data_IF_260677045474
#
_entry.id   IF_260677045474
#
_cell.length_a   1.000
_cell.length_b   1.000
_cell.length_c   1.000
_cell.angle_alpha   90.00
_cell.angle_beta   90.00
_cell.angle_gamma   90.00
#
_symmetry.space_group_name_H-M   'P 1'
#
loop_
_entity.id
_entity.type
_entity.pdbx_description
1 polymer ?
#
# COMPACT_ATOMS: atom_id res chain seq x y z
N UNK A 1 -29.93 34.78 -51.84
CA UNK A 1 -28.65 34.17 -51.68
C UNK A 1 -28.35 33.10 -51.54
N UNK A 2 -27.72 32.41 -52.48
CA UNK A 2 -26.14 32.26 -52.82
C UNK A 2 -25.86 31.74 -51.52
N UNK A 3 -24.89 30.65 -51.38
CA UNK A 3 -24.05 29.71 -52.36
C UNK A 3 -24.35 28.20 -51.57
N UNK A 4 -23.99 27.00 -52.02
CA UNK A 4 -23.05 26.42 -53.40
C UNK A 4 -23.29 25.06 -53.31
N UNK A 5 -22.41 24.51 -54.56
CA UNK A 5 -21.68 23.31 -54.85
C UNK A 5 -21.46 22.03 -54.11
N UNK A 6 -21.38 21.39 -54.24
CA UNK A 6 -21.34 20.13 -55.76
C UNK A 6 -21.75 18.65 -55.50
N UNK A 7 -22.29 17.68 -56.44
CA UNK A 7 -21.13 16.39 -57.15
C UNK A 7 -20.83 15.50 -56.04
N UNK A 8 -21.51 14.20 -56.44
CA UNK A 8 -21.55 12.99 -57.29
C UNK A 8 -20.36 12.16 -57.01
N UNK A 9 -20.74 11.14 -57.10
CA UNK A 9 -20.38 9.42 -56.98
C UNK A 9 -19.64 9.14 -56.36
N UNK A 10 -19.02 7.39 -56.37
CA UNK A 10 -19.27 6.50 -57.36
C UNK A 10 -20.00 5.16 -56.61
N UNK A 11 -20.10 3.98 -57.10
CA UNK A 11 -20.08 2.71 -57.09
C UNK A 11 -19.43 2.30 -56.71
N UNK A 12 -19.26 0.97 -56.14
CA UNK A 12 -17.83 -0.20 -55.63
C UNK A 12 -18.95 -1.16 -54.95
N UNK A 13 -18.73 -2.07 -54.98
CA UNK A 13 -19.38 -3.80 -54.91
C UNK A 13 -17.72 -4.24 -54.97
N UNK A 14 -17.27 -4.70 -53.38
CA UNK A 14 -16.60 -6.60 -53.37
C UNK A 14 -17.01 -6.64 -52.38
N UNK A 15 -17.45 -8.17 -52.22
CA UNK A 15 -17.78 -9.10 -51.76
C UNK A 15 -17.01 -10.04 -51.24
N UNK A 16 -15.85 -10.49 -50.60
CA UNK A 16 -14.94 -11.82 -50.44
C UNK A 16 -15.50 -12.14 -48.89
N UNK A 17 -15.47 -13.55 -49.07
CA UNK A 17 -15.81 -14.37 -48.34
C UNK A 17 -14.19 -15.16 -48.52
N UNK A 18 -13.81 -14.76 -47.02
CA UNK A 18 -12.26 -15.86 -46.73
C UNK A 18 -12.78 -16.74 -45.25
N UNK A 19 -13.24 -17.91 -46.08
CA UNK A 19 -12.92 -19.04 -44.83
C UNK A 19 -11.60 -19.37 -44.31
N UNK A 20 -10.88 -19.56 -43.92
CA UNK A 20 -9.59 -19.84 -43.41
C UNK A 20 -10.06 -21.43 -42.17
N UNK A 21 -9.59 -22.35 -42.59
CA UNK A 21 -9.93 -23.70 -41.79
C UNK A 21 -9.31 -24.23 -40.80
N UNK A 22 -9.36 -25.07 -39.90
CA UNK A 22 -8.65 -25.86 -38.89
C UNK A 22 -7.59 -26.30 -38.97
N UNK A 23 -6.46 -26.14 -38.69
CA UNK A 23 -5.58 -27.24 -38.22
C UNK A 23 -5.01 -27.40 -37.05
N UNK A 24 -5.54 -28.40 -36.75
CA UNK A 24 -5.25 -28.93 -34.87
C UNK A 24 -3.37 -29.97 -35.24
N UNK A 25 -2.78 -29.13 -34.42
CA UNK A 25 -1.59 -29.31 -34.15
C UNK A 25 -1.12 -29.22 -32.54
N UNK A 26 -1.25 -30.22 -31.67
CA UNK A 26 -0.73 -29.90 -30.36
C UNK A 26 0.70 -31.04 -30.41
N UNK A 27 1.84 -30.38 -29.73
CA UNK A 27 3.26 -30.57 -29.52
C UNK A 27 2.74 -30.94 -27.89
N UNK A 28 2.98 -32.22 -27.93
CA UNK A 28 3.60 -32.35 -26.52
C UNK A 28 4.52 -31.40 -25.95
N UNK A 29 4.05 -30.61 -25.15
CA UNK A 29 5.57 -30.56 -24.03
C UNK A 29 5.57 -30.61 -22.29
N UNK A 30 6.07 -31.58 -22.10
CA UNK A 30 6.88 -31.36 -20.58
C UNK A 30 7.02 -30.12 -19.91
N UNK A 31 6.47 -29.26 -18.76
CA UNK A 31 7.19 -29.27 -17.45
C UNK A 31 5.95 -28.55 -16.77
N UNK A 32 6.89 -28.65 -15.44
CA UNK A 32 6.38 -28.73 -13.61
C UNK A 32 4.79 -28.50 -13.57
N UNK A 33 4.96 -28.84 -12.49
CA UNK A 33 3.30 -28.81 -11.72
C UNK A 33 4.11 -28.05 -10.48
N UNK A 34 3.51 -26.63 -10.63
CA UNK A 34 4.04 -25.44 -10.37
C UNK A 34 2.67 -25.50 -8.96
N UNK A 35 3.20 -25.56 -7.95
CA UNK A 35 2.05 -25.56 -6.62
C UNK A 35 0.89 -24.66 -6.86
N UNK A 36 -0.17 -24.92 -6.03
CA UNK A 36 -1.24 -23.85 -5.69
C UNK A 36 -1.21 -23.28 -4.44
N UNK A 37 -0.72 -21.99 -4.45
CA UNK A 37 -0.45 -21.36 -3.38
C UNK A 37 -1.16 -19.85 -3.77
N UNK A 38 -2.31 -19.67 -2.80
CA UNK A 38 -3.00 -18.15 -3.06
C UNK A 38 -1.70 -17.26 -3.22
N UNK A 39 -1.44 -16.34 -4.62
CA UNK A 39 -0.85 -15.80 -4.65
C UNK A 39 -0.90 -14.13 -4.43
N UNK A 40 -2.45 -13.68 -4.46
CA UNK A 40 -3.28 -12.81 -4.58
C UNK A 40 -2.78 -11.41 -3.79
N UNK A 41 -2.61 -12.04 -2.38
CA UNK A 41 -2.30 -11.19 -1.29
C UNK A 41 -0.95 -10.97 -1.18
N UNK A 42 0.38 -12.11 -1.82
CA UNK A 42 1.83 -12.04 -2.36
C UNK A 42 2.21 -10.39 -3.53
N UNK A 43 1.42 -10.59 -4.61
CA UNK A 43 1.12 -9.25 -5.74
C UNK A 43 0.58 -7.88 -4.69
N UNK A 44 -0.28 -8.33 -3.84
CA UNK A 44 -0.85 -7.31 -3.41
C UNK A 44 0.23 -6.13 -2.52
N UNK A 45 0.74 -6.99 -1.28
CA UNK A 45 1.72 -6.57 -0.70
C UNK A 45 2.70 -5.74 -1.65
N UNK A 46 3.16 -6.65 -2.55
CA UNK A 46 4.18 -6.13 -3.40
C UNK A 46 4.31 -5.00 -4.08
N UNK A 47 2.70 -3.87 -4.05
CA UNK A 47 2.66 -3.05 -4.49
C UNK A 47 2.58 -1.98 -3.55
N UNK A 48 2.26 -2.36 -2.10
CA UNK A 48 2.55 -1.50 -0.84
C UNK A 48 4.09 -0.70 -0.55
N UNK A 49 4.71 -1.68 -0.61
CA UNK A 49 6.42 -1.78 -0.87
C UNK A 49 7.15 -1.10 -1.33
N UNK A 50 7.64 0.01 -0.88
CA UNK A 50 9.07 0.54 -1.43
C UNK A 50 9.75 -0.16 -2.29
N UNK A 51 9.97 0.73 -3.41
CA UNK A 51 11.68 -0.13 -4.25
C UNK A 51 12.89 0.04 -3.13
N UNK A 52 13.32 -0.95 -2.75
CA UNK A 52 14.62 -0.39 -2.46
C UNK A 52 16.13 -0.02 -3.22
N UNK A 53 15.70 0.30 -4.24
CA UNK A 53 16.71 1.10 -4.91
C UNK A 53 16.40 2.06 -5.27
N UNK A 54 15.12 2.81 -4.80
CA UNK A 54 14.92 4.09 -4.66
C UNK A 54 14.05 4.68 -3.47
N UNK A 55 13.97 4.08 -2.47
CA UNK A 55 13.67 4.28 -1.11
C UNK A 55 14.51 5.01 -0.68
N UNK A 56 14.22 6.05 -0.16
CA UNK A 56 15.14 6.86 0.68
C UNK A 56 15.56 6.11 2.06
N UNK A 57 17.14 6.73 2.10
CA UNK A 57 17.92 6.21 4.24
C UNK A 57 16.75 6.92 4.71
N UNK A 58 16.80 6.43 5.87
CA UNK A 58 16.67 7.19 7.46
C UNK A 58 16.66 8.87 7.52
N UNK A 59 15.07 9.19 7.35
CA UNK A 59 15.81 10.85 7.90
C UNK A 59 16.45 11.03 9.11
N UNK A 60 17.22 12.05 8.89
CA UNK A 60 18.19 12.42 10.37
C UNK A 60 17.04 13.58 10.90
N UNK A 61 15.56 12.92 11.66
CA UNK A 61 14.65 13.22 12.52
C UNK A 61 14.15 12.61 13.56
N UNK A 62 14.34 13.26 14.42
CA UNK A 62 13.46 12.58 15.90
C UNK A 62 12.82 12.45 15.81
N UNK A 63 11.73 11.22 16.87
CA UNK A 63 10.90 10.59 17.07
C UNK A 63 9.33 12.31 17.38
N UNK A 64 10.58 13.30 18.10
CA UNK A 64 10.06 14.25 19.01
C UNK A 64 9.77 15.47 17.86
N UNK A 65 10.57 15.65 16.97
CA UNK A 65 10.53 16.46 16.01
C UNK A 65 9.86 15.80 15.03
N UNK A 66 9.23 15.02 14.13
CA UNK A 66 8.16 14.20 13.38
C UNK A 66 6.56 14.26 14.36
N UNK A 67 6.45 14.05 15.68
CA UNK A 67 5.33 14.83 15.98
C UNK A 67 5.18 16.22 16.45
N UNK A 68 6.39 17.05 16.80
CA UNK A 68 6.22 18.42 16.60
C UNK A 68 5.78 18.93 15.40
N UNK A 69 6.26 18.20 13.90
CA UNK A 69 6.29 18.91 12.72
C UNK A 69 4.93 18.22 12.36
N UNK A 70 4.43 17.25 12.45
CA UNK A 70 2.85 16.67 12.01
C UNK A 70 1.96 17.41 12.45
N UNK A 71 2.34 18.13 14.16
CA UNK A 71 0.77 18.55 14.69
C UNK A 71 0.61 19.81 14.45
N UNK A 72 1.88 20.67 13.40
CA UNK A 72 1.28 22.07 12.78
C UNK A 72 0.50 21.96 11.88
N UNK A 73 -0.15 21.10 11.52
CA UNK A 73 -1.10 20.35 10.19
C UNK A 73 -2.70 19.49 10.47
N UNK A 74 -1.74 18.55 11.52
CA UNK A 74 -2.84 17.60 12.03
C UNK A 74 -2.62 17.90 13.32
N UNK A 75 -3.50 19.03 14.34
CA UNK A 75 -3.42 18.83 15.58
C UNK A 75 -4.04 17.33 16.44
N UNK A 76 -3.20 16.61 17.38
CA UNK A 76 -3.38 15.87 17.53
C UNK A 76 -3.13 15.63 18.81
N UNK A 77 -5.14 15.49 19.42
CA UNK A 77 -4.73 15.17 20.59
C UNK A 77 -4.02 14.22 21.88
N UNK A 78 -3.16 14.68 23.05
CA UNK A 78 -2.78 13.62 23.84
C UNK A 78 -2.85 12.21 23.93
N UNK A 79 -4.36 12.11 24.30
CA UNK A 79 -4.77 11.06 24.41
C UNK A 79 -5.06 9.95 23.52
N UNK A 80 -4.84 10.73 22.39
CA UNK A 80 -5.39 9.73 21.04
C UNK A 80 -3.38 8.77 20.86
N UNK A 81 -2.89 9.58 21.19
CA UNK A 81 -1.03 8.84 21.34
C UNK A 81 -1.10 8.22 22.47
N UNK A 82 -1.42 8.51 23.62
CA UNK A 82 -1.65 7.53 24.98
C UNK A 82 -2.29 6.03 24.96
N UNK A 83 -3.52 6.25 24.25
CA UNK A 83 -4.82 5.20 23.69
C UNK A 83 -3.69 4.48 23.05
N UNK A 84 -3.29 4.82 21.52
CA UNK A 84 -2.64 3.89 21.02
C UNK A 84 -1.75 3.09 21.33
N UNK A 85 -0.90 3.46 22.40
CA UNK A 85 0.67 3.00 22.90
C UNK A 85 0.18 1.97 23.59
N UNK A 86 -1.38 2.18 24.54
CA UNK A 86 -1.51 1.13 25.69
C UNK A 86 -2.80 0.18 25.08
N UNK A 87 -3.20 0.30 24.05
CA UNK A 87 -4.47 -0.64 23.69
C UNK A 87 -4.17 -1.50 22.20
N UNK A 88 -3.43 -0.22 21.77
CA UNK A 88 -2.68 -0.10 19.92
C UNK A 88 -3.72 0.36 19.53
N UNK A 89 -4.74 1.24 19.92
CA UNK A 89 -5.49 2.01 18.85
C UNK A 89 -6.12 3.13 19.36
N UNK A 90 -6.86 3.91 18.25
CA UNK A 90 -6.92 5.36 18.91
C UNK A 90 -8.70 5.13 19.64
N UNK A 91 -9.14 6.09 20.41
CA UNK A 91 -10.38 6.14 20.69
C UNK A 91 -11.30 6.23 19.86
N UNK A 92 -11.35 7.28 19.10
CA UNK A 92 -12.18 7.17 17.87
C UNK A 92 -11.23 7.38 16.95
N UNK A 93 -11.64 5.89 16.32
CA UNK A 93 -11.30 5.34 14.65
C UNK A 93 -11.77 6.30 13.50
N UNK A 94 -13.11 6.97 13.78
CA UNK A 94 -13.50 7.92 12.66
C UNK A 94 -12.78 9.20 12.35
N UNK A 95 -12.09 9.78 13.02
CA UNK A 95 -11.82 11.43 13.06
C UNK A 95 -10.51 11.04 12.50
N UNK A 96 -10.25 12.11 11.18
CA UNK A 96 -9.74 12.04 9.90
C UNK A 96 -8.46 12.40 10.41
N UNK A 97 -8.64 13.76 11.55
CA UNK A 97 -7.05 14.38 11.78
C UNK A 97 -6.08 13.27 12.56
N UNK A 98 -6.13 12.55 13.79
CA UNK A 98 -5.53 11.52 14.14
C UNK A 98 -5.18 10.90 13.00
N UNK A 99 -5.84 10.32 12.37
CA UNK A 99 -5.31 8.80 11.27
C UNK A 99 -4.31 9.94 10.47
N UNK A 100 -4.28 11.36 9.69
CA UNK A 100 -3.47 11.99 8.81
C UNK A 100 -2.53 12.25 9.54
N UNK A 101 -2.47 12.05 10.98
CA UNK A 101 -1.14 12.75 11.91
C UNK A 101 -0.24 11.56 11.67
N UNK A 102 -1.04 10.19 11.58
CA UNK A 102 0.06 9.20 11.58
C UNK A 102 0.72 9.13 10.59
N UNK A 103 0.10 9.20 9.14
CA UNK A 103 0.56 9.29 7.66
C UNK A 103 1.52 10.40 7.92
N UNK A 104 1.23 11.28 8.21
CA UNK A 104 2.41 12.49 8.42
C UNK A 104 4.06 12.15 8.86
N UNK A 105 3.56 11.60 10.13
CA UNK A 105 4.43 10.78 10.66
C UNK A 105 5.55 9.82 10.51
N UNK A 106 4.71 8.90 10.00
CA UNK A 106 5.17 7.47 9.15
C UNK A 106 6.64 8.23 7.67
N UNK A 107 5.53 9.52 7.17
CA UNK A 107 5.99 9.97 6.13
C UNK A 107 7.84 10.93 6.80
N UNK A 108 7.42 11.84 7.40
CA UNK A 108 8.88 12.54 8.24
C UNK A 108 9.83 11.11 8.97
N UNK A 109 9.29 9.96 9.57
CA UNK A 109 9.84 9.46 9.27
C UNK A 109 10.67 8.27 8.27
N UNK A 110 10.35 8.62 7.14
CA UNK A 110 10.65 7.58 6.00
C UNK A 110 9.95 6.11 6.02
N UNK A 111 9.37 5.99 6.78
CA UNK A 111 8.49 4.58 7.08
C UNK A 111 7.84 4.37 5.69
N UNK A 112 7.41 5.96 5.34
CA UNK A 112 6.28 5.98 4.17
C UNK A 112 6.92 6.59 3.35
N UNK A 113 6.89 6.15 2.36
CA UNK A 113 7.19 7.11 1.13
C UNK A 113 6.29 8.08 0.86
N UNK A 114 6.23 9.14 -0.11
CA UNK A 114 5.85 10.29 -0.35
C UNK A 114 4.70 9.86 -0.98
N UNK A 115 4.91 8.60 -2.07
CA UNK A 115 3.54 7.94 -2.71
C UNK A 115 2.39 7.05 -1.61
N UNK A 116 2.90 6.84 -0.58
CA UNK A 116 2.21 6.39 0.31
C UNK A 116 2.93 4.77 0.73
N UNK A 117 3.91 4.36 0.19
CA UNK A 117 4.52 2.73 0.34
C UNK A 117 5.49 2.89 1.30
N UNK A 118 5.55 1.34 2.34
CA UNK A 118 6.45 1.02 3.17
C UNK A 118 7.53 1.01 2.84
N UNK A 119 8.37 1.54 3.50
CA UNK A 119 9.50 1.41 3.61
C UNK A 119 10.41 0.79 4.70
N UNK A 120 10.77 -1.14 4.51
CA UNK A 120 10.63 -2.01 5.10
C UNK A 120 12.27 -1.79 6.35
N UNK A 121 12.81 -1.32 5.29
CA UNK A 121 14.44 -0.98 5.74
C UNK A 121 14.28 -0.12 6.97
N UNK A 122 13.77 1.02 6.89
CA UNK A 122 13.44 1.93 7.69
C UNK A 122 12.42 1.44 8.95
N UNK A 123 11.62 0.87 8.71
CA UNK A 123 10.70 0.59 9.50
C UNK A 123 11.63 -0.79 11.02
N UNK A 124 12.37 -1.08 10.06
CA UNK A 124 13.24 -2.01 10.57
C UNK A 124 14.62 -1.89 11.55
N UNK A 125 15.31 -0.51 11.14
CA UNK A 125 16.19 0.27 11.74
C UNK A 125 15.60 1.29 12.55
N UNK A 126 14.51 1.58 12.38
CA UNK A 126 13.90 2.43 13.65
C UNK A 126 13.21 1.71 14.53
N UNK A 127 13.30 0.02 14.79
CA UNK A 127 12.77 -0.79 15.43
C UNK A 127 11.37 -0.47 15.63
N UNK A 128 10.63 0.31 14.48
CA UNK A 128 9.22 -0.13 14.33
C UNK A 128 7.94 -0.77 14.13
N UNK A 129 9.06 -1.72 13.80
CA UNK A 129 8.44 -3.10 13.74
C UNK A 129 9.25 -4.29 14.49
N UNK A 130 9.30 -5.20 14.89
CA UNK A 130 9.78 -6.13 15.77
C UNK A 130 10.65 -7.36 14.38
N UNK A 131 10.00 -7.62 13.46
CA UNK A 131 10.10 -7.98 12.29
C UNK A 131 10.19 -7.76 10.49
N UNK A 132 10.44 -8.19 9.97
CA UNK A 132 9.76 -8.23 8.57
C UNK A 132 8.88 -8.79 8.31
N UNK A 133 8.65 -9.77 8.62
CA UNK A 133 7.32 -11.10 8.36
C UNK A 133 6.09 -9.73 9.32
N UNK A 134 6.59 -9.33 10.28
CA UNK A 134 5.24 -8.33 11.24
C UNK A 134 4.95 -7.45 10.27
N UNK A 135 5.80 -6.57 9.92
CA UNK A 135 5.85 -5.40 8.42
C UNK A 135 4.81 -6.61 7.08
N UNK A 136 5.09 -7.65 6.94
CA UNK A 136 4.39 -7.97 5.69
C UNK A 136 2.78 -8.52 5.80
N UNK A 137 2.68 -9.26 7.20
CA UNK A 137 1.02 -9.41 7.59
C UNK A 137 1.00 -8.05 7.88
N UNK A 138 1.13 -7.09 8.80
CA UNK A 138 0.42 -5.81 8.41
C UNK A 138 0.03 -5.17 7.43
N UNK A 139 0.27 -5.16 6.42
CA UNK A 139 0.51 -4.93 4.81
C UNK A 139 -1.10 -4.92 4.71
N UNK A 140 -1.45 -5.90 5.08
CA UNK A 140 -2.74 -6.63 4.30
C UNK A 140 -3.97 -5.61 5.00
N UNK A 141 -3.64 -4.87 6.56
CA UNK A 141 -3.97 -4.25 7.13
C UNK A 141 -4.50 -2.85 6.66
N UNK A 142 -3.77 -2.52 5.64
CA UNK A 142 -3.62 -1.38 4.83
C UNK A 142 -4.93 -1.17 3.77
N UNK A 143 -6.33 -0.90 4.43
CA UNK A 143 -7.31 -0.30 3.93
C UNK A 143 -8.14 1.00 3.90
N UNK A 144 -8.68 1.72 2.98
CA UNK A 144 -9.33 3.08 2.68
C UNK A 144 -8.39 4.02 2.20
N UNK A 145 -8.50 5.14 2.92
CA UNK A 145 -7.47 6.43 2.29
C UNK A 145 -6.42 6.12 2.68
N UNK A 146 -5.43 6.58 2.32
CA UNK A 146 -3.99 7.04 2.28
C UNK A 146 -3.79 7.43 3.77
N UNK A 147 -4.63 8.06 4.39
CA UNK A 147 -5.00 8.28 6.08
C UNK A 147 -5.02 6.91 6.78
N UNK A 148 -6.28 6.64 6.81
CA UNK A 148 -6.81 5.06 6.68
C UNK A 148 -5.55 4.12 7.22
N UNK A 149 -5.38 3.72 5.90
CA UNK A 149 -4.21 3.00 5.51
C UNK A 149 -2.88 3.22 6.52
N UNK A 150 -1.75 4.41 6.40
CA UNK A 150 -1.07 4.03 7.72
C UNK A 150 -1.84 4.12 8.86
N UNK A 151 -2.53 4.58 9.38
CA UNK A 151 -2.93 3.95 10.84
C UNK A 151 -3.33 2.74 10.64
N UNK A 152 -3.69 1.65 10.14
CA UNK A 152 -4.55 0.65 10.37
C UNK A 152 -2.94 -0.43 10.03
N UNK A 153 -1.91 -0.01 9.35
CA UNK A 153 -0.26 -0.52 9.57
C UNK A 153 -0.21 -0.46 10.90
N UNK A 154 -0.32 0.95 11.56
CA UNK A 154 0.37 1.65 12.55
C UNK A 154 -0.46 0.48 13.78
N UNK A 155 -1.77 0.59 14.10
CA UNK A 155 -2.61 -0.06 14.92
C UNK A 155 -2.03 -1.37 14.25
N UNK A 156 -2.18 -2.40 13.97
CA UNK A 156 -1.48 -3.54 13.56
C UNK A 156 -0.17 -3.88 14.47
N UNK A 157 0.60 -3.33 13.89
CA UNK A 157 2.38 -3.00 14.31
C UNK A 157 1.85 -2.79 15.96
N UNK A 158 1.83 -1.75 16.68
CA UNK A 158 1.15 -1.84 17.53
C UNK A 158 0.59 -3.28 18.40
N UNK A 159 -0.37 -3.24 18.02
CA UNK A 159 -1.11 -4.66 18.41
C UNK A 159 -0.26 -5.77 18.73
N UNK A 160 0.65 -6.03 17.46
CA UNK A 160 1.41 -7.19 17.71
C UNK A 160 2.13 -7.31 18.70
N UNK A 161 3.07 -5.64 18.76
CA UNK A 161 3.92 -5.49 19.89
C UNK A 161 3.38 -5.96 21.11
N UNK A 162 2.12 -5.55 21.77
CA UNK A 162 1.38 -5.32 22.93
C UNK A 162 1.16 -7.05 23.11
N UNK A 163 1.22 -7.76 22.06
CA UNK A 163 0.76 -9.49 22.32
C UNK A 163 1.80 -9.83 22.42
N UNK A 164 3.23 -9.61 21.77
CA UNK A 164 4.46 -10.11 21.39
C UNK A 164 5.28 -9.56 23.13
N UNK A 165 4.79 -8.45 23.69
CA UNK A 165 5.12 -8.03 25.03
C UNK A 165 4.65 -8.86 25.88
N UNK A 166 3.48 -8.79 26.45
CA UNK A 166 2.31 -10.15 27.27
C UNK A 166 3.18 -11.64 27.48
N UNK A 167 3.21 -11.75 26.07
CA UNK A 167 3.87 -13.26 26.03
C UNK A 167 4.99 -13.90 26.43
N UNK A 168 5.88 -12.62 26.94
CA UNK A 168 7.24 -12.90 27.71
C UNK A 168 7.50 -12.78 28.69
N UNK A 169 6.21 -11.67 29.14
CA UNK A 169 6.05 -11.17 30.88
C UNK A 169 5.58 -12.78 31.51
N UNK A 170 4.63 -14.01 31.23
CA UNK A 170 4.15 -14.84 31.44
C UNK A 170 4.81 -16.29 31.35
N UNK A 171 6.18 -16.03 31.44
CA UNK A 171 7.37 -16.93 31.62
C UNK A 171 8.19 -17.12 32.54
#
# INVERSE_FOLDING_TARGET
MQQRSSAIASFGKLLVVALFALQATIPEATVEGCSMMNNDNAEQRGALLADPATAKQMPEVTMQDAVAQCNRSFIIQPEYLAELNQTGSFPDETDKIPLCFIRCYLKTLGILTEDDKVNKEVALGLNWATSGETVDECLDEMTGSACEQAYFFTRCIMTRALVDGKSKDNK
#
